data_IF_521572069256
#
_entry.id   IF_521572069256
#
_cell.length_a   1.000
_cell.length_b   1.000
_cell.length_c   1.000
_cell.angle_alpha   90.00
_cell.angle_beta   90.00
_cell.angle_gamma   90.00
#
_symmetry.space_group_name_H-M   'P 1'
#
loop_
_entity.id
_entity.type
_entity.pdbx_description
1 polymer ?
#
# COMPACT_ATOMS: atom_id res chain seq x y z
N UNK A 1 17.47 13.15 47.73
CA UNK A 1 16.72 13.64 46.77
C UNK A 1 15.47 12.34 46.29
N UNK A 2 14.56 12.23 46.71
CA UNK A 2 13.93 10.93 45.97
C UNK A 2 13.41 11.44 44.82
N UNK A 3 14.02 10.07 43.83
CA UNK A 3 13.15 10.16 42.15
C UNK A 3 11.63 9.37 42.78
N UNK A 4 10.48 10.21 42.29
CA UNK A 4 9.45 9.88 42.08
C UNK A 4 9.50 9.33 40.82
N UNK A 5 8.86 8.39 39.91
CA UNK A 5 8.01 7.51 38.23
C UNK A 5 6.79 8.50 38.26
N UNK A 6 6.55 8.99 36.75
CA UNK A 6 5.69 9.38 36.15
C UNK A 6 4.72 8.27 35.68
N UNK A 7 3.22 8.62 35.79
CA UNK A 7 2.27 7.80 35.88
C UNK A 7 2.04 7.30 34.29
N UNK A 8 2.03 5.83 33.84
CA UNK A 8 1.69 5.30 32.73
C UNK A 8 0.01 5.63 32.32
N UNK A 9 -0.27 5.84 31.74
CA UNK A 9 -1.84 6.10 31.02
C UNK A 9 -2.13 4.92 29.80
N UNK A 10 -2.52 4.12 30.38
CA UNK A 10 -3.30 3.01 29.81
C UNK A 10 -4.10 3.44 29.14
N UNK A 11 -4.52 3.77 27.73
CA UNK A 11 -5.90 3.49 26.80
C UNK A 11 -6.15 2.48 26.91
N UNK A 12 -7.57 2.45 26.91
CA UNK A 12 -8.25 1.86 26.57
C UNK A 12 -9.10 1.56 25.33
N UNK A 13 -8.78 0.31 24.63
CA UNK A 13 -10.45 0.40 24.19
C UNK A 13 -11.27 -0.28 23.91
N UNK A 14 -12.44 -0.17 23.86
CA UNK A 14 -14.06 -1.47 24.05
C UNK A 14 -14.34 -1.26 22.98
N UNK A 15 -14.83 -2.30 22.34
CA UNK A 15 -15.35 -2.96 21.05
C UNK A 15 -17.17 -3.77 22.17
N UNK A 16 -18.34 -3.29 21.19
CA UNK A 16 -19.05 -4.32 21.88
C UNK A 16 -20.02 -4.51 20.39
N UNK A 17 -19.85 -5.74 20.18
CA UNK A 17 -20.84 -6.41 18.84
C UNK A 17 -21.80 -7.52 19.56
N UNK A 18 -23.10 -7.30 18.79
CA UNK A 18 -23.75 -7.99 19.06
C UNK A 18 -24.02 -9.56 18.71
N UNK A 19 -23.63 -10.52 19.66
CA UNK A 19 -23.54 -11.88 18.47
C UNK A 19 -24.41 -12.65 18.04
N UNK A 20 -25.59 -12.56 18.71
CA UNK A 20 -26.42 -13.94 18.56
C UNK A 20 -27.85 -12.96 18.59
N UNK A 21 -28.38 -13.15 17.71
CA UNK A 21 -30.32 -13.46 18.10
C UNK A 21 -31.00 -14.49 18.37
N UNK A 22 -31.29 -15.56 19.04
CA UNK A 22 -32.08 -16.52 18.72
C UNK A 22 -34.00 -16.59 18.71
N UNK A 23 -34.57 -16.52 17.71
CA UNK A 23 -36.00 -16.64 17.61
C UNK A 23 -36.70 -17.87 17.65
N UNK A 24 -36.45 -18.38 19.12
CA UNK A 24 -37.44 -19.08 19.72
C UNK A 24 -38.27 -18.71 20.92
N UNK A 25 -39.48 -18.94 20.83
CA UNK A 25 -39.96 -18.23 22.10
C UNK A 25 -41.20 -16.47 22.01
N UNK A 26 -42.09 -16.45 21.67
CA UNK A 26 -42.86 -15.54 21.70
C UNK A 26 -43.05 -14.84 22.87
N UNK A 27 -42.76 -13.59 22.86
CA UNK A 27 -42.28 -13.09 24.22
C UNK A 27 -41.54 -13.35 25.35
N UNK A 28 -39.90 -12.90 24.91
CA UNK A 28 -39.02 -12.74 25.68
C UNK A 28 -37.68 -13.37 24.78
N UNK A 29 -37.55 -11.41 24.30
CA UNK A 29 -35.41 -10.94 24.54
C UNK A 29 -34.51 -11.04 24.66
N UNK A 30 -33.72 -11.97 24.98
CA UNK A 30 -32.43 -12.22 25.50
C UNK A 30 -31.31 -11.81 24.72
N UNK A 31 -30.88 -10.11 25.42
CA UNK A 31 -29.77 -9.53 24.50
C UNK A 31 -28.94 -10.22 25.32
N UNK A 32 -27.26 -10.89 24.24
CA UNK A 32 -26.11 -11.01 24.85
C UNK A 32 -25.07 -9.88 24.32
N UNK A 33 -24.71 -9.01 25.22
CA UNK A 33 -23.39 -8.00 24.66
C UNK A 33 -22.62 -8.86 24.53
N UNK A 34 -21.60 -9.04 24.12
CA UNK A 34 -20.00 -9.55 24.06
C UNK A 34 -19.50 -8.34 24.25
N UNK A 35 -18.03 -8.29 25.37
CA UNK A 35 -17.38 -7.37 25.40
C UNK A 35 -16.18 -7.76 24.74
N UNK A 36 -14.91 -7.53 24.27
CA UNK A 36 -13.79 -7.84 23.90
C UNK A 36 -12.62 -7.17 24.25
N UNK A 37 -12.31 -7.18 25.16
CA UNK A 37 -10.76 -7.07 25.77
C UNK A 37 -9.58 -7.31 25.04
N UNK A 38 -9.12 -6.18 24.62
CA UNK A 38 -7.86 -6.51 23.43
C UNK A 38 -6.78 -5.59 24.34
N UNK A 39 -6.13 -6.57 24.83
CA UNK A 39 -5.36 -6.35 25.52
C UNK A 39 -3.77 -6.08 24.37
N UNK A 40 -3.07 -5.30 23.80
CA UNK A 40 -2.03 -4.67 23.52
C UNK A 40 -0.74 -5.09 24.11
N UNK A 41 -0.47 -6.67 24.74
CA UNK A 41 0.84 -7.13 24.93
C UNK A 41 0.62 -8.00 25.49
N UNK A 42 0.91 -9.68 24.88
CA UNK A 42 0.84 -11.04 25.19
C UNK A 42 -0.56 -11.84 24.67
N UNK A 43 -0.82 -12.58 23.65
CA UNK A 43 -1.24 -13.20 23.18
C UNK A 43 -1.99 -14.64 24.35
N UNK A 44 -2.92 -13.99 25.24
CA UNK A 44 -4.28 -14.74 25.39
C UNK A 44 -5.72 -14.15 25.63
N UNK A 45 -6.37 -15.06 24.76
CA UNK A 45 -8.15 -14.02 24.81
C UNK A 45 -8.82 -14.81 26.19
N UNK A 46 -9.26 -13.73 26.91
CA UNK A 46 -9.83 -14.50 28.04
C UNK A 46 -11.57 -13.89 27.62
N UNK A 47 -12.53 -14.52 27.64
CA UNK A 47 -13.33 -14.30 27.24
C UNK A 47 -14.56 -13.73 28.87
N UNK A 48 -14.77 -12.52 29.42
CA UNK A 48 -15.66 -12.60 30.68
C UNK A 48 -16.75 -12.47 30.28
N UNK A 49 -17.86 -13.93 30.69
CA UNK A 49 -19.32 -13.41 30.74
C UNK A 49 -19.63 -12.98 31.88
N UNK A 50 -20.32 -11.49 31.61
CA UNK A 50 -20.80 -10.72 32.68
C UNK A 50 -22.35 -11.27 32.62
N UNK A 51 -22.98 -12.22 33.91
CA UNK A 51 -23.83 -12.33 34.30
C UNK A 51 -24.66 -11.14 34.79
N UNK A 52 -25.56 -10.74 34.08
CA UNK A 52 -26.41 -9.59 34.70
C UNK A 52 -28.04 -10.16 35.54
N UNK A 53 -27.48 -9.81 36.45
CA UNK A 53 -28.51 -10.70 37.53
C UNK A 53 -29.92 -10.13 37.19
N UNK A 54 -31.52 -10.70 37.68
CA UNK A 54 -32.65 -11.18 37.13
C UNK A 54 -33.16 -10.23 38.59
N UNK A 55 -33.46 -8.23 37.75
CA UNK A 55 -34.04 -7.71 38.23
C UNK A 55 -35.47 -7.55 38.05
N UNK A 56 -35.85 -8.40 38.96
CA UNK A 56 -37.26 -8.59 39.20
C UNK A 56 -37.99 -6.80 40.51
N UNK A 57 -38.58 -6.50 39.51
CA UNK A 57 -38.93 -4.89 39.40
C UNK A 57 -40.98 -5.15 39.23
N UNK A 58 -41.75 -5.46 40.67
CA UNK A 58 -42.82 -5.19 40.22
C UNK A 58 -43.50 -4.72 39.05
N UNK A 59 -43.91 -4.72 38.57
CA UNK A 59 -44.54 -4.56 37.41
C UNK A 59 -45.67 -3.23 37.90
N UNK A 60 -45.94 -1.76 37.76
CA UNK A 60 -46.84 -0.97 37.96
C UNK A 60 -46.49 -0.68 35.92
N UNK A 61 -48.71 -0.59 35.60
CA UNK A 61 -48.38 -0.51 34.40
C UNK A 61 -48.15 0.83 34.03
N UNK A 62 -48.05 1.67 34.67
CA UNK A 62 -47.10 3.40 33.95
C UNK A 62 -46.26 3.45 33.77
N UNK A 63 -45.09 2.23 34.50
CA UNK A 63 -43.85 2.22 33.97
C UNK A 63 -43.36 1.56 32.39
N UNK A 64 -44.23 0.66 32.38
CA UNK A 64 -44.47 -0.38 30.77
C UNK A 64 -43.99 0.52 29.64
N UNK A 65 -44.60 2.17 29.79
CA UNK A 65 -44.90 3.14 28.70
C UNK A 65 -43.67 3.22 28.36
N UNK A 66 -43.01 3.85 30.21
CA UNK A 66 -41.55 5.08 30.07
C UNK A 66 -40.49 3.80 29.10
N UNK A 67 -40.89 2.80 29.78
CA UNK A 67 -39.37 1.51 28.92
C UNK A 67 -39.39 1.68 27.95
N UNK A 68 -40.98 1.63 26.94
CA UNK A 68 -40.85 0.95 25.68
C UNK A 68 -40.37 2.62 24.72
N UNK A 69 -40.48 3.55 25.45
CA UNK A 69 -40.30 4.90 24.86
C UNK A 69 -38.71 5.11 25.01
N UNK A 70 -38.19 4.60 26.26
CA UNK A 70 -36.82 4.50 26.13
C UNK A 70 -35.65 3.72 25.92
N UNK A 71 -36.45 2.54 25.63
CA UNK A 71 -35.93 1.14 24.47
C UNK A 71 -35.72 1.90 22.93
N UNK A 72 -37.10 2.73 22.79
CA UNK A 72 -36.73 3.07 21.28
C UNK A 72 -36.11 4.10 21.13
N UNK A 73 -35.70 5.29 22.05
CA UNK A 73 -35.45 6.06 21.36
C UNK A 73 -33.45 6.04 22.02
N UNK A 74 -32.82 4.93 23.02
CA UNK A 74 -31.82 4.17 23.00
C UNK A 74 -31.55 3.44 21.46
N UNK A 75 -32.77 2.69 21.10
CA UNK A 75 -32.54 1.83 19.44
C UNK A 75 -32.23 2.93 18.35
N UNK A 76 -32.88 4.16 18.41
CA UNK A 76 -33.11 5.18 17.41
C UNK A 76 -31.47 6.06 17.67
N UNK A 77 -31.27 6.30 18.68
CA UNK A 77 -29.89 6.81 19.24
C UNK A 77 -28.60 5.97 18.66
N UNK A 78 -28.70 4.91 18.94
CA UNK A 78 -27.84 3.49 18.23
C UNK A 78 -27.65 3.50 17.15
N UNK A 79 -29.00 3.67 16.36
CA UNK A 79 -29.01 3.12 14.84
C UNK A 79 -28.29 4.66 14.08
N UNK A 80 -28.98 5.86 14.59
CA UNK A 80 -28.19 7.31 14.61
C UNK A 80 -26.64 6.75 14.60
N UNK A 81 -25.83 6.40 15.83
CA UNK A 81 -24.85 6.40 15.90
C UNK A 81 -23.96 5.54 14.77
N UNK A 82 -24.78 4.40 14.57
CA UNK A 82 -24.06 3.56 13.73
C UNK A 82 -24.20 3.86 12.58
N UNK A 83 -24.97 4.74 11.66
CA UNK A 83 -24.73 5.55 10.00
C UNK A 83 -23.60 6.72 10.87
N UNK A 84 -22.94 7.09 11.78
CA UNK A 84 -21.73 8.09 11.90
C UNK A 84 -20.38 7.48 11.75
N UNK A 85 -20.42 5.79 11.65
CA UNK A 85 -19.31 5.23 11.78
C UNK A 85 -19.21 4.17 10.83
N UNK A 86 -19.39 5.03 9.42
CA UNK A 86 -18.85 4.58 8.13
C UNK A 86 -17.15 5.06 8.57
N UNK A 87 -16.31 4.07 9.24
CA UNK A 87 -14.97 4.06 8.72
C UNK A 87 -14.90 3.96 7.02
N UNK A 88 -14.04 4.12 6.14
CA UNK A 88 -14.30 4.27 5.20
C UNK A 88 -13.75 2.45 4.44
N UNK A 89 -14.62 1.68 4.88
CA UNK A 89 -14.61 0.14 4.57
C UNK A 89 -15.23 0.01 2.90
N UNK A 90 -13.86 0.21 2.00
CA UNK A 90 -14.51 -0.02 0.39
C UNK A 90 -13.45 0.31 -0.06
N UNK A 91 -12.49 1.06 0.07
CA UNK A 91 -10.97 1.60 -0.24
C UNK A 91 -9.81 1.19 -0.02
N UNK A 92 -8.91 0.86 -1.35
CA UNK A 92 -7.90 0.13 -0.78
C UNK A 92 -6.85 1.53 0.19
N UNK A 93 -7.03 0.72 1.62
CA UNK A 93 -6.17 1.23 2.31
C UNK A 93 -4.42 0.43 2.36
N UNK A 94 -3.31 0.44 1.36
CA UNK A 94 -2.37 -0.22 1.49
C UNK A 94 -1.57 0.05 2.09
N UNK A 95 -1.11 -1.33 2.99
CA UNK A 95 -0.74 -1.17 4.48
C UNK A 95 0.82 -1.85 4.00
N UNK A 96 1.72 -1.28 5.04
CA UNK A 96 2.95 -1.89 5.12
C UNK A 96 3.35 -1.82 6.40
N UNK A 97 4.67 -2.70 6.54
CA UNK A 97 4.65 -2.49 8.02
C UNK A 97 7.05 -2.55 7.54
N UNK A 98 7.63 -1.90 8.44
CA UNK A 98 9.24 -2.33 8.40
C UNK A 98 9.01 -3.16 9.47
N UNK A 99 9.70 -4.50 9.17
CA UNK A 99 9.76 -5.47 9.54
C UNK A 99 11.14 -6.10 9.23
N UNK A 100 12.24 -6.71 9.49
CA UNK A 100 13.51 -7.94 9.79
C UNK A 100 13.93 -7.02 8.57
N UNK A 101 14.52 -5.63 8.42
CA UNK A 101 15.17 -5.04 7.20
C UNK A 101 14.49 -5.27 5.73
N UNK A 102 13.13 -5.49 5.76
CA UNK A 102 12.54 -5.18 4.59
C UNK A 102 10.94 -4.45 4.36
N UNK A 103 10.24 -4.12 3.77
CA UNK A 103 8.81 -3.55 3.64
C UNK A 103 7.88 -4.75 3.27
N UNK A 104 7.38 -5.10 4.31
CA UNK A 104 6.00 -5.96 3.73
C UNK A 104 4.59 -5.09 3.34
N UNK A 105 4.48 -5.64 2.26
CA UNK A 105 3.38 -5.56 1.93
C UNK A 105 1.95 -5.69 1.98
N UNK A 106 0.78 -5.55 1.86
CA UNK A 106 -0.88 -5.60 2.42
C UNK A 106 -0.57 -6.58 3.90
N UNK A 107 0.13 -6.30 4.63
CA UNK A 107 -0.47 -6.68 6.22
C UNK A 107 -1.79 -6.82 6.35
N UNK A 108 -2.78 -5.90 5.52
CA UNK A 108 -3.95 -5.31 5.61
C UNK A 108 -5.14 -7.00 5.27
N UNK A 109 -4.58 -7.49 4.58
CA UNK A 109 -5.02 -8.76 3.13
C UNK A 109 -6.49 -7.91 2.80
N UNK A 110 -5.74 -6.48 2.58
CA UNK A 110 -6.78 -6.03 1.40
C UNK A 110 -6.14 -6.15 -0.33
N UNK A 111 -4.97 -6.43 -0.02
CA UNK A 111 -4.44 -6.96 -2.15
C UNK A 111 -4.97 -7.96 -2.26
N UNK A 112 -4.89 -8.35 -3.45
CA UNK A 112 -5.34 -9.29 -4.68
C UNK A 112 -4.01 -10.14 -5.46
N UNK A 113 -4.18 -11.65 -5.67
CA UNK A 113 -2.79 -11.94 -6.06
C UNK A 113 -3.12 -11.83 -8.09
N UNK A 114 -1.76 -11.42 -8.46
CA UNK A 114 -1.77 -11.47 -9.54
C UNK A 114 -0.14 -12.17 -10.10
N UNK A 115 -0.39 -13.25 -10.39
CA UNK A 115 0.23 -14.18 -10.66
C UNK A 115 1.04 -14.23 -9.49
N UNK A 116 2.68 -13.82 -9.21
CA UNK A 116 3.29 -13.69 -7.76
C UNK A 116 3.34 -12.33 -7.32
N UNK A 117 2.77 -11.40 -7.51
CA UNK A 117 2.58 -9.90 -7.24
C UNK A 117 1.07 -9.94 -6.36
N UNK A 118 1.09 -8.94 -5.87
CA UNK A 118 0.06 -8.31 -5.27
C UNK A 118 -0.67 -7.16 -6.08
N UNK A 119 -1.80 -7.23 -6.00
CA UNK A 119 -2.59 -6.07 -6.75
C UNK A 119 -3.88 -5.52 -5.82
N UNK A 120 -3.73 -3.84 -5.70
CA UNK A 120 -4.74 -3.29 -4.82
C UNK A 120 -5.72 -2.48 -6.00
N UNK A 121 -6.88 -3.09 -6.09
CA UNK A 121 -7.92 -2.45 -7.00
C UNK A 121 -8.53 -1.41 -6.34
N UNK A 122 -8.33 0.03 -7.20
CA UNK A 122 -8.97 1.25 -6.88
C UNK A 122 -9.63 1.23 -8.17
N UNK A 123 -11.07 1.39 -7.61
CA UNK A 123 -12.49 1.34 -8.02
C UNK A 123 -12.95 3.09 -8.66
N UNK A 124 -13.21 3.61 -10.05
CA UNK A 124 -13.73 4.95 -10.13
C UNK A 124 -15.28 4.51 -10.57
N UNK A 125 -16.16 4.90 -9.57
CA UNK A 125 -17.20 4.47 -9.86
C UNK A 125 -18.37 5.91 -10.17
N UNK A 126 -17.89 7.05 -10.35
CA UNK A 126 -17.94 8.38 -10.37
C UNK A 126 -17.76 8.86 -11.89
N UNK A 127 -18.43 9.81 -12.51
CA UNK A 127 -18.19 10.50 -13.74
C UNK A 127 -17.78 11.94 -13.59
N UNK A 128 -16.67 11.90 -12.60
CA UNK A 128 -16.04 13.55 -12.78
C UNK A 128 -15.33 13.52 -13.48
N UNK A 129 -14.91 14.38 -14.39
CA UNK A 129 -13.76 14.88 -15.72
C UNK A 129 -12.54 15.60 -14.94
N UNK A 130 -11.12 15.17 -14.14
CA UNK A 130 -10.91 13.78 -14.71
C UNK A 130 -11.63 12.34 -13.55
N UNK A 131 -11.27 11.21 -14.11
CA UNK A 131 -11.41 10.25 -12.82
C UNK A 131 -10.33 10.45 -11.90
N UNK A 132 -11.44 10.64 -10.38
CA UNK A 132 -10.37 11.03 -9.13
C UNK A 132 -10.05 10.51 -8.09
N UNK A 133 -9.68 9.67 -7.54
CA UNK A 133 -10.11 9.67 -6.32
C UNK A 133 -9.30 9.53 -5.28
N UNK A 134 -9.12 10.04 -4.00
CA UNK A 134 -8.60 10.83 -2.83
C UNK A 134 -8.73 9.96 -1.78
N UNK A 135 -9.48 8.62 -1.58
CA UNK A 135 -9.16 8.61 0.17
C UNK A 135 -8.46 7.14 -0.35
N UNK A 136 -8.65 6.62 -1.10
CA UNK A 136 -7.15 5.38 -1.30
C UNK A 136 -6.16 5.42 -0.88
N UNK A 137 -5.45 5.53 0.10
CA UNK A 137 -4.39 5.87 0.63
C UNK A 137 -2.97 4.53 1.26
N UNK A 138 -1.53 5.18 1.44
CA UNK A 138 -0.69 4.31 2.11
C UNK A 138 -0.79 4.69 3.40
N UNK A 139 -0.62 2.95 4.07
CA UNK A 139 -0.67 3.42 5.49
C UNK A 139 0.44 1.97 6.41
N UNK A 140 1.73 2.51 6.72
CA UNK A 140 2.71 1.94 7.28
C UNK A 140 2.99 2.14 8.85
N UNK A 141 3.98 1.38 9.35
CA UNK A 141 3.95 1.12 10.68
C UNK A 141 5.41 0.62 10.82
N UNK A 142 6.56 0.83 11.68
CA UNK A 142 7.70 0.01 12.35
C UNK A 142 8.79 0.95 11.51
N UNK A 143 8.63 2.27 10.83
CA UNK A 143 9.81 3.02 10.26
C UNK A 143 10.37 3.69 11.02
N UNK A 144 11.37 3.11 11.82
CA UNK A 144 11.92 3.80 12.96
C UNK A 144 13.27 4.63 12.75
N UNK A 145 13.60 4.21 11.29
CA UNK A 145 15.04 5.18 10.80
C UNK A 145 14.61 6.73 10.27
N UNK A 146 13.75 7.03 10.29
CA UNK A 146 12.68 8.64 10.11
C UNK A 146 13.25 8.41 8.58
N UNK A 147 13.17 10.19 7.91
CA UNK A 147 13.35 10.40 6.54
C UNK A 147 12.35 10.62 5.84
N UNK A 148 12.73 10.37 4.59
CA UNK A 148 10.72 10.36 3.62
C UNK A 148 11.09 9.27 2.99
N UNK A 149 9.59 8.46 3.20
CA UNK A 149 9.13 7.15 2.48
C UNK A 149 8.59 8.28 1.14
N UNK A 150 8.79 7.27 0.19
CA UNK A 150 8.19 7.88 -1.59
C UNK A 150 7.57 6.27 -2.33
N UNK A 151 7.03 6.08 -3.06
CA UNK A 151 7.33 5.18 -4.46
C UNK A 151 7.88 5.33 -5.17
N UNK A 152 7.75 4.00 -5.36
CA UNK A 152 8.91 4.64 -7.21
C UNK A 152 8.14 3.45 -8.21
N UNK A 153 7.81 4.31 -9.47
CA UNK A 153 7.34 3.00 -10.59
C UNK A 153 8.01 1.95 -11.31
N UNK A 154 7.62 0.58 -11.32
CA UNK A 154 8.71 0.09 -11.70
C UNK A 154 7.81 -0.35 -13.12
N UNK A 155 7.31 0.00 -13.87
CA UNK A 155 6.54 -0.21 -14.95
C UNK A 155 6.05 1.16 -15.27
N UNK A 156 5.98 1.48 -16.94
CA UNK A 156 5.19 2.25 -17.40
C UNK A 156 3.32 2.05 -16.71
N UNK A 157 2.28 2.75 -17.29
CA UNK A 157 0.92 2.58 -17.82
C UNK A 157 0.87 1.45 -18.86
N UNK A 158 -0.16 0.51 -18.21
CA UNK A 158 -0.79 -1.05 -19.13
C UNK A 158 -2.00 -0.71 -18.85
N UNK A 159 -2.63 -0.68 -20.49
CA UNK A 159 -4.45 -1.11 -20.06
C UNK A 159 -4.29 -2.52 -20.67
N UNK A 160 -5.33 -3.13 -20.06
CA UNK A 160 -6.11 -4.03 -20.18
C UNK A 160 -6.86 -4.23 -21.83
N UNK A 161 -6.58 -4.67 -22.88
CA UNK A 161 -7.15 -4.96 -24.20
C UNK A 161 -7.84 -6.22 -24.31
N UNK A 162 -9.66 -5.76 -24.92
CA UNK A 162 -10.37 -6.83 -24.29
C UNK A 162 -10.35 -7.70 -25.72
N UNK A 163 -10.29 -7.37 -26.40
CA UNK A 163 -9.62 -7.40 -27.67
C UNK A 163 -8.55 -8.60 -28.02
N UNK A 164 -7.47 -8.28 -27.26
CA UNK A 164 -6.00 -9.00 -27.49
C UNK A 164 -6.37 -9.54 -26.08
N UNK A 165 -6.85 -10.10 -25.29
CA UNK A 165 -6.76 -10.43 -23.87
C UNK A 165 -5.48 -10.74 -23.09
N UNK A 166 -5.02 -9.23 -23.36
CA UNK A 166 -3.33 -8.93 -22.92
C UNK A 166 -3.48 -7.23 -22.34
N UNK A 167 -2.27 -7.07 -21.61
CA UNK A 167 -2.19 -6.30 -21.02
C UNK A 167 -0.71 -5.59 -22.19
N UNK A 168 -1.60 -4.48 -22.82
CA UNK A 168 -1.04 -3.27 -23.59
C UNK A 168 0.12 -3.06 -22.90
N UNK A 169 1.33 -2.52 -23.30
CA UNK A 169 2.34 -1.52 -23.01
C UNK A 169 2.54 -0.83 -23.20
N UNK A 170 1.65 -0.59 -25.10
CA UNK A 170 1.49 0.50 -25.37
C UNK A 170 0.59 0.96 -26.47
N UNK A 171 0.43 1.97 -26.85
CA UNK A 171 -0.51 2.26 -28.05
C UNK A 171 -1.77 3.14 -27.29
N UNK A 172 -1.91 3.71 -26.46
CA UNK A 172 -3.11 4.18 -25.69
C UNK A 172 -2.90 5.27 -25.07
N UNK A 173 -3.96 6.06 -25.22
CA UNK A 173 -3.84 7.93 -24.87
C UNK A 173 -3.95 8.32 -23.25
N UNK A 174 -4.43 6.96 -22.41
CA UNK A 174 -4.31 7.52 -21.07
C UNK A 174 -3.30 7.61 -20.58
N UNK A 175 -3.05 8.48 -19.20
CA UNK A 175 -2.41 8.51 -18.35
C UNK A 175 -2.70 8.33 -16.78
N UNK A 176 -1.85 8.28 -16.23
CA UNK A 176 -1.86 7.82 -14.50
C UNK A 176 -1.13 9.22 -14.09
N UNK A 177 -2.03 10.13 -13.11
CA UNK A 177 -1.58 11.21 -12.22
C UNK A 177 -1.47 10.60 -10.93
N UNK A 178 -0.42 10.68 -10.09
CA UNK A 178 -0.20 10.59 -8.93
C UNK A 178 -0.11 11.34 -8.20
N UNK A 179 -0.61 12.58 -7.21
CA UNK A 179 -0.92 13.74 -6.95
C UNK A 179 -0.91 14.12 -5.62
N UNK A 180 0.54 14.37 -4.75
CA UNK A 180 0.26 14.55 -3.14
C UNK A 180 1.42 15.63 -2.90
N UNK A 181 0.68 16.84 -2.29
CA UNK A 181 0.88 18.14 -1.47
C UNK A 181 1.03 18.76 -3.11
N UNK A 182 2.41 19.29 -3.20
CA UNK A 182 2.71 20.11 -4.82
C UNK A 182 3.79 19.07 -5.55
N UNK A 183 3.51 17.93 -5.06
CA UNK A 183 4.54 17.12 -5.93
C UNK A 183 3.09 16.30 -7.23
N UNK A 184 3.25 16.10 -8.27
CA UNK A 184 2.79 15.62 -9.31
C UNK A 184 3.74 15.12 -9.97
N UNK A 185 3.33 13.47 -10.28
CA UNK A 185 4.08 12.76 -11.24
C UNK A 185 2.93 11.75 -12.19
N UNK A 186 3.40 11.76 -13.89
CA UNK A 186 2.61 11.38 -15.01
C UNK A 186 3.51 10.22 -14.98
N UNK A 187 2.53 9.03 -15.43
CA UNK A 187 2.94 8.01 -15.69
C UNK A 187 1.98 7.68 -17.04
N UNK A 188 2.54 7.13 -18.40
CA UNK A 188 1.90 6.60 -19.67
C UNK A 188 2.41 5.56 -19.66
N UNK A 189 2.20 5.18 -21.34
CA UNK A 189 2.59 3.91 -22.31
C UNK A 189 4.18 3.95 -22.66
N UNK A 190 4.86 4.98 -22.16
CA UNK A 190 6.05 5.29 -22.95
C UNK A 190 7.06 5.78 -21.78
N UNK A 191 6.62 6.68 -20.55
CA UNK A 191 7.09 7.89 -19.54
C UNK A 191 6.80 6.75 -18.28
N UNK A 192 7.70 7.12 -17.04
CA UNK A 192 7.45 7.13 -16.00
C UNK A 192 8.37 5.71 -15.17
N UNK A 193 8.73 4.55 -16.22
CA UNK A 193 9.44 3.87 -15.23
C UNK A 193 10.72 4.42 -14.12
N UNK A 194 11.37 3.78 -13.53
CA UNK A 194 11.80 4.44 -12.37
C UNK A 194 11.50 5.88 -11.69
N UNK A 195 10.08 6.48 -12.02
CA UNK A 195 9.90 7.55 -11.31
C UNK A 195 9.60 7.72 -9.74
N UNK A 196 9.95 8.44 -8.99
CA UNK A 196 9.67 8.45 -8.05
C UNK A 196 8.81 9.85 -7.18
N UNK A 197 8.01 9.27 -6.16
CA UNK A 197 7.38 10.42 -5.60
C UNK A 197 6.75 10.15 -4.30
N UNK A 198 6.61 11.21 -3.85
CA UNK A 198 6.21 11.80 -2.55
C UNK A 198 5.52 10.89 -2.12
N UNK A 199 5.54 10.41 -0.35
CA UNK A 199 4.40 9.53 0.47
C UNK A 199 4.68 10.47 1.99
N UNK A 200 5.58 10.29 2.25
CA UNK A 200 5.89 10.93 4.10
C UNK A 200 7.18 11.48 4.28
N UNK A 201 7.06 12.36 5.08
CA UNK A 201 8.30 12.52 6.06
C UNK A 201 7.91 11.76 7.40
N UNK A 202 9.05 11.10 7.55
CA UNK A 202 8.78 10.66 9.34
C UNK A 202 10.08 11.44 10.19
N UNK A 203 9.62 12.28 10.72
CA UNK A 203 10.39 13.05 11.20
C UNK A 203 10.09 12.86 12.95
N UNK A 204 9.24 12.29 13.49
CA UNK A 204 9.21 12.33 14.55
C UNK A 204 8.38 10.87 14.87
N UNK A 205 7.79 10.06 13.84
CA UNK A 205 6.43 9.24 13.84
C UNK A 205 7.52 7.53 13.37
N UNK A 206 6.66 7.04 13.81
CA UNK A 206 7.19 5.87 13.12
C UNK A 206 6.01 4.56 12.15
N UNK A 207 5.21 5.86 12.00
CA UNK A 207 3.66 5.39 11.42
C UNK A 207 3.40 6.49 10.57
N UNK A 208 2.53 5.96 9.37
CA UNK A 208 2.22 7.06 9.03
C UNK A 208 0.75 6.90 7.46
N UNK A 209 0.29 7.78 7.63
CA UNK A 209 -1.21 7.43 6.73
C UNK A 209 -1.27 8.54 5.53
N UNK A 210 -1.45 8.13 4.39
CA UNK A 210 -1.19 9.00 3.64
C UNK A 210 -1.81 8.80 2.24
N UNK A 211 -2.85 9.46 2.18
CA UNK A 211 -3.49 9.97 1.19
C UNK A 211 -3.54 10.45 -0.21
N UNK A 212 -2.49 9.97 -1.51
CA UNK A 212 -2.19 10.65 -2.07
C UNK A 212 -2.99 10.44 -3.06
N UNK A 213 -3.72 11.66 -4.31
CA UNK A 213 -4.34 11.63 -5.09
C UNK A 213 -4.11 10.88 -6.34
N UNK A 214 -5.14 9.57 -7.01
CA UNK A 214 -5.14 9.20 -7.99
C UNK A 214 -5.88 9.60 -8.85
N UNK A 215 -5.69 9.62 -10.11
CA UNK A 215 -6.38 10.35 -11.58
C UNK A 215 -5.91 9.30 -12.78
N UNK A 216 -6.51 9.05 -13.77
CA UNK A 216 -6.84 8.47 -14.96
C UNK A 216 -7.50 9.67 -15.75
N UNK A 217 -6.40 9.74 -17.08
CA UNK A 217 -7.08 11.05 -18.03
C UNK A 217 -6.41 10.18 -19.54
N UNK A 218 -6.70 11.01 -20.20
CA UNK A 218 -6.02 10.95 -21.83
C UNK A 218 -4.99 12.42 -21.32
N UNK A 219 -3.73 11.70 -22.56
CA UNK A 219 -2.70 12.79 -22.53
C UNK A 219 -3.36 14.62 -23.06
N UNK A 220 -4.42 14.67 -23.06
CA UNK A 220 -4.44 15.73 -24.06
C UNK A 220 -6.04 16.04 -22.48
N UNK A 221 -6.07 15.62 -21.32
CA UNK A 221 -6.99 15.67 -19.58
C UNK A 221 -8.70 15.22 -20.30
N UNK A 222 -8.39 15.01 -21.52
CA UNK A 222 -9.76 14.53 -21.73
C UNK A 222 -10.03 13.04 -20.45
N UNK A 223 -11.50 12.74 -20.53
CA UNK A 223 -11.83 11.50 -20.47
C UNK A 223 -11.42 10.29 -20.30
N UNK A 224 -10.73 8.98 -19.64
CA UNK A 224 -10.33 7.83 -20.41
C UNK A 224 -11.26 7.30 -20.80
N UNK A 225 -11.14 6.24 -21.19
CA UNK A 225 -11.88 5.02 -22.02
C UNK A 225 -12.25 3.95 -20.58
N UNK A 226 -13.31 3.00 -20.66
CA UNK A 226 -13.79 2.55 -19.26
C UNK A 226 -12.71 1.37 -19.85
N UNK A 227 -12.51 0.94 -18.52
CA UNK A 227 -11.37 -0.42 -18.66
C UNK A 227 -10.63 -0.61 -17.52
N UNK A 228 -9.56 -1.71 -17.66
CA UNK A 228 -8.48 -1.90 -16.51
C UNK A 228 -6.96 -0.85 -16.61
N UNK A 229 -6.72 -0.72 -15.93
CA UNK A 229 -4.78 0.37 -15.80
C UNK A 229 -4.42 -0.43 -15.14
N UNK A 230 -3.03 -0.58 -15.13
CA UNK A 230 -2.05 -1.12 -14.35
C UNK A 230 -0.74 -0.09 -14.28
N UNK A 231 -0.42 -0.05 -12.96
CA UNK A 231 1.11 -0.12 -12.73
C UNK A 231 2.02 -0.60 -11.55
N UNK A 232 3.06 -1.07 -11.64
CA UNK A 232 3.68 -1.53 -10.83
C UNK A 232 4.53 -0.25 -9.72
N UNK A 233 4.57 -0.74 -8.50
CA UNK A 233 5.00 0.43 -7.95
C UNK A 233 5.90 -0.50 -6.45
N UNK A 234 6.88 -0.21 -6.10
CA UNK A 234 7.30 -0.68 -4.87
C UNK A 234 7.44 0.99 -3.70
N UNK A 235 7.18 0.45 -2.14
CA UNK A 235 7.55 1.50 -1.67
C UNK A 235 8.98 1.84 -0.98
N UNK A 236 9.52 2.42 -0.82
CA UNK A 236 11.43 2.79 -0.37
C UNK A 236 10.66 3.68 0.71
N UNK A 237 12.11 3.68 1.27
CA UNK A 237 12.77 5.47 2.14
C UNK A 237 13.64 5.68 2.10
N UNK A 238 14.17 7.22 2.07
CA UNK A 238 15.26 7.61 2.02
C UNK A 238 15.81 8.51 2.30
N UNK A 239 16.99 8.82 2.85
CA UNK A 239 17.14 10.29 3.66
C UNK A 239 16.65 11.73 2.86
N UNK A 240 16.62 13.03 3.20
CA UNK A 240 16.40 13.88 3.01
C UNK A 240 17.18 14.37 1.76
N UNK A 241 18.37 13.46 1.03
CA UNK A 241 19.20 13.86 0.01
C UNK A 241 18.22 13.03 -1.06
N UNK A 242 17.50 12.38 -0.80
CA UNK A 242 16.60 11.26 -1.78
C UNK A 242 17.38 10.21 -1.85
N UNK A 243 18.79 10.49 -1.98
CA UNK A 243 20.13 9.13 -2.77
C UNK A 243 20.03 7.91 -1.42
N UNK A 244 20.62 8.32 -0.48
CA UNK A 244 20.97 6.91 0.61
C UNK A 244 19.44 6.61 0.93
N UNK A 245 19.56 4.95 0.73
CA UNK A 245 18.53 4.25 1.14
C UNK A 245 18.37 3.88 2.98
N UNK A 246 17.08 4.57 3.54
CA UNK A 246 17.38 3.65 4.99
C UNK A 246 16.36 2.84 4.78
N UNK A 247 14.99 2.58 4.66
CA UNK A 247 14.40 1.42 4.32
C UNK A 247 14.68 0.67 2.80
N UNK A 248 15.51 -0.49 2.64
CA UNK A 248 15.29 -1.13 1.39
C UNK A 248 13.56 -0.82 0.79
N UNK A 249 13.74 -1.29 -1.05
CA UNK A 249 12.76 -1.25 -1.64
C UNK A 249 11.51 -2.18 -1.33
N UNK A 250 10.46 -1.99 -1.18
CA UNK A 250 9.46 -3.18 -0.99
C UNK A 250 9.63 -4.35 -2.30
N UNK A 251 9.46 -5.62 -2.44
CA UNK A 251 8.85 -6.39 -3.62
C UNK A 251 7.74 -5.55 -4.32
N UNK A 252 8.02 -5.15 -6.03
CA UNK A 252 6.95 -4.62 -6.28
C UNK A 252 5.80 -4.98 -6.30
N UNK A 253 4.52 -4.09 -6.61
CA UNK A 253 3.33 -4.64 -6.44
C UNK A 253 2.37 -3.60 -7.26
N UNK A 254 1.00 -4.35 -7.66
CA UNK A 254 0.17 -3.17 -9.05
C UNK A 254 -1.04 -2.72 -8.04
N UNK A 255 -0.81 -1.53 -8.89
CA UNK A 255 -1.83 -0.85 -8.58
C UNK A 255 -3.08 -0.81 -9.57
N UNK A 256 -3.96 -1.46 -9.49
CA UNK A 256 -5.07 -1.82 -10.44
C UNK A 256 -6.43 -1.01 -10.64
N UNK A 257 -6.66 0.47 -11.74
CA UNK A 257 -7.43 1.35 -11.86
C UNK A 257 -8.75 0.28 -12.49
N UNK A 258 -9.69 0.66 -11.80
CA UNK A 258 -10.77 -0.14 -12.43
C UNK A 258 -11.90 1.23 -12.85
N UNK A 259 -12.13 1.51 -14.50
CA UNK A 259 -13.02 2.76 -14.32
C UNK A 259 -14.30 2.26 -15.14
N UNK A 260 -15.33 1.99 -14.73
CA UNK A 260 -16.56 1.65 -15.42
C UNK A 260 -17.55 2.86 -14.54
N UNK A 261 -18.12 3.96 -15.67
CA UNK A 261 -18.37 5.13 -15.41
C UNK A 261 -19.34 5.37 -16.76
N UNK A 262 -19.13 4.51 -17.64
CA UNK A 262 -19.89 3.67 -19.20
C UNK A 262 -20.40 2.97 -19.06
N UNK A 263 -20.32 1.85 -17.87
CA UNK A 263 -21.02 0.84 -17.73
C UNK A 263 -19.99 -0.06 -18.78
N UNK A 264 -19.35 0.25 -19.49
CA UNK A 264 -18.68 -0.68 -20.51
C UNK A 264 -17.67 -1.59 -19.74
N UNK A 265 -17.20 -1.82 -18.72
CA UNK A 265 -15.97 -2.94 -18.53
C UNK A 265 -16.77 -3.04 -16.46
N UNK A 266 -17.25 -3.89 -16.83
CA UNK A 266 -17.49 -4.07 -15.35
C UNK A 266 -17.06 -4.70 -14.31
N UNK A 267 -17.07 -5.70 -12.75
CA UNK A 267 -16.46 -6.45 -12.25
C UNK A 267 -15.62 -7.52 -12.65
N UNK A 268 -16.67 -8.12 -13.63
CA UNK A 268 -16.69 -9.83 -14.29
C UNK A 268 -15.33 -9.35 -15.36
N UNK A 269 -15.69 -8.05 -16.21
CA UNK A 269 -14.53 -7.84 -16.93
C UNK A 269 -13.32 -7.86 -16.25
N UNK A 270 -13.24 -6.80 -15.13
CA UNK A 270 -12.08 -6.96 -14.33
C UNK A 270 -11.49 -8.57 -13.68
N UNK A 271 -12.38 -8.81 -13.17
CA UNK A 271 -11.84 -10.23 -12.76
C UNK A 271 -11.29 -11.29 -13.78
N UNK A 272 -11.83 -10.97 -14.93
CA UNK A 272 -11.25 -11.73 -16.00
C UNK A 272 -9.85 -11.36 -16.54
N UNK A 273 -9.35 -10.09 -16.34
CA UNK A 273 -7.95 -9.40 -16.62
C UNK A 273 -7.23 -9.60 -15.70
N UNK A 274 -7.53 -9.54 -14.40
CA UNK A 274 -6.56 -9.90 -13.12
C UNK A 274 -6.39 -11.61 -13.24
N UNK A 275 -6.31 -12.28 -13.83
CA UNK A 275 -6.25 -13.67 -14.27
C UNK A 275 -5.03 -13.97 -15.18
N UNK A 276 -4.58 -12.87 -15.93
CA UNK A 276 -3.63 -12.84 -17.22
C UNK A 276 -2.46 -11.95 -15.82
N UNK A 277 -1.80 -12.17 -16.20
CA UNK A 277 -0.39 -11.90 -15.61
C UNK A 277 0.47 -10.86 -16.70
N UNK A 278 0.75 -9.51 -16.71
CA UNK A 278 1.72 -9.14 -17.48
C UNK A 278 3.03 -9.57 -17.84
N UNK A 279 3.31 -9.56 -18.97
CA UNK A 279 4.69 -9.76 -19.51
C UNK A 279 5.67 -8.86 -19.18
N UNK A 280 6.07 -8.42 -18.14
CA UNK A 280 7.17 -7.10 -17.43
C UNK A 280 8.32 -7.62 -16.83
N UNK A 281 9.20 -6.90 -17.19
CA UNK A 281 10.51 -7.46 -16.05
C UNK A 281 10.20 -6.20 -14.86
N UNK A 282 10.34 -6.73 -13.52
CA UNK A 282 10.36 -5.84 -12.72
C UNK A 282 11.94 -5.58 -11.83
N UNK A 283 12.26 -4.85 -11.11
CA UNK A 283 13.50 -5.04 -10.72
C UNK A 283 13.35 -5.81 -9.35
N UNK A 284 14.68 -6.54 -9.00
CA UNK A 284 14.53 -7.41 -7.75
C UNK A 284 16.01 -6.93 -7.01
N UNK A 285 15.87 -5.72 -6.43
CA UNK A 285 16.74 -4.97 -5.86
C UNK A 285 17.69 -5.95 -4.83
N UNK A 286 16.90 -7.34 -4.59
CA UNK A 286 17.80 -8.49 -3.74
C UNK A 286 18.75 -8.53 -4.46
N UNK A 287 18.11 -9.48 -5.99
CA UNK A 287 19.29 -10.28 -7.28
C UNK A 287 19.99 -8.78 -7.47
N UNK A 288 19.57 -7.92 -7.31
CA UNK A 288 20.63 -6.49 -7.78
C UNK A 288 21.70 -6.44 -7.11
N UNK A 289 21.36 -6.68 -5.38
CA UNK A 289 22.22 -6.50 -4.55
C UNK A 289 23.32 -7.69 -4.70
N UNK A 290 23.09 -8.76 -4.89
CA UNK A 290 23.48 -10.15 -5.11
C UNK A 290 24.66 -10.02 -6.13
N UNK A 291 24.50 -9.06 -7.36
CA UNK A 291 24.97 -9.06 -8.47
C UNK A 291 26.17 -8.05 -7.98
N UNK A 292 25.77 -7.17 -7.39
CA UNK A 292 26.86 -6.22 -6.77
C UNK A 292 27.77 -6.63 -6.03
N UNK A 293 27.38 -7.49 -5.01
CA UNK A 293 28.53 -8.22 -4.26
C UNK A 293 29.48 -8.87 -5.39
N UNK A 294 28.90 -9.85 -6.30
CA UNK A 294 29.62 -10.65 -6.83
C UNK A 294 30.70 -9.96 -8.16
N UNK A 295 29.90 -8.58 -8.44
CA UNK A 295 30.93 -7.70 -9.15
C UNK A 295 32.24 -7.10 -8.40
N UNK A 296 32.04 -7.04 -6.86
CA UNK A 296 32.90 -6.55 -5.99
C UNK A 296 34.20 -7.76 -5.94
N UNK A 297 33.43 -8.47 -5.95
CA UNK A 297 34.54 -10.31 -5.84
C UNK A 297 35.15 -10.39 -7.42
N UNK A 298 34.59 -10.59 -8.42
CA UNK A 298 35.27 -10.58 -9.37
C UNK A 298 36.00 -9.64 -10.03
N UNK A 299 35.83 -8.48 -9.98
CA UNK A 299 36.32 -6.80 -10.31
C UNK A 299 36.85 -6.05 -9.78
N UNK A 300 37.48 -6.34 -8.74
CA UNK A 300 38.24 -5.88 -7.40
C UNK A 300 39.14 -4.68 -8.28
N UNK A 301 39.70 -4.40 -9.60
CA UNK A 301 40.66 -3.48 -9.87
C UNK A 301 39.43 -2.33 -10.14
N UNK A 302 37.89 -2.81 -10.12
CA UNK A 302 37.09 -1.71 -10.74
C UNK A 302 36.08 -1.53 -8.91
N UNK A 303 36.02 -2.35 -8.38
CA UNK A 303 35.13 -2.61 -7.09
C UNK A 303 36.32 -2.73 -6.46
N UNK A 304 36.98 -1.85 -5.82
CA UNK A 304 37.69 -2.07 -4.75
C UNK A 304 37.91 -3.09 -3.38
N UNK A 305 36.51 -2.41 -2.93
CA UNK A 305 35.33 -2.39 -1.75
C UNK A 305 34.20 -3.00 -1.72
N UNK A 306 34.03 -3.49 -0.76
CA UNK A 306 31.85 -3.20 -0.54
C UNK A 306 31.67 -1.96 -0.59
N UNK A 307 30.49 -1.72 -0.96
CA UNK A 307 29.61 -0.43 -0.98
C UNK A 307 27.75 -0.64 -0.57
N UNK A 308 27.11 0.48 -0.11
CA UNK A 308 25.81 0.48 0.31
C UNK A 308 25.26 0.98 -1.25
N UNK A 309 24.27 -0.26 -1.62
CA UNK A 309 23.21 0.97 -2.51
C UNK A 309 22.61 1.75 -2.30
N UNK A 310 22.36 2.53 -3.20
CA UNK A 310 21.57 4.07 -3.24
C UNK A 310 20.90 4.40 -4.57
N UNK A 311 20.16 5.09 -4.71
CA UNK A 311 19.24 5.94 -5.93
C UNK A 311 20.46 6.84 -6.19
N UNK A 312 21.13 6.92 -7.51
CA UNK A 312 21.25 8.07 -7.73
C UNK A 312 20.91 8.26 -9.55
N UNK A 313 20.28 9.49 -9.45
CA UNK A 313 19.79 9.44 -10.62
C UNK A 313 18.89 9.01 -11.56
N UNK A 314 17.76 8.40 -10.86
CA UNK A 314 17.05 7.07 -11.25
C UNK A 314 17.75 5.37 -11.26
N UNK A 315 19.12 5.75 -11.19
CA UNK A 315 19.76 4.36 -10.97
C UNK A 315 20.00 3.61 -9.91
N UNK A 316 19.66 2.23 -9.45
CA UNK A 316 19.80 1.66 -8.06
C UNK A 316 21.28 1.31 -8.23
N UNK A 317 22.51 2.13 -7.80
CA UNK A 317 23.74 1.97 -8.08
C UNK A 317 24.39 1.79 -6.81
N UNK A 318 26.02 1.68 -6.57
CA UNK A 318 26.84 1.92 -5.85
C UNK A 318 28.29 2.29 -6.24
N UNK A 319 28.73 3.15 -5.95
CA UNK A 319 29.98 3.96 -5.73
C UNK A 319 31.36 3.88 -4.72
N UNK A 320 32.54 3.81 -5.40
CA UNK A 320 33.55 3.45 -4.90
C UNK A 320 34.69 4.32 -4.49
N UNK A 321 35.20 4.30 -3.81
CA UNK A 321 36.84 4.81 -3.41
C UNK A 321 37.57 5.61 -4.94
N UNK A 322 37.27 4.90 -5.71
CA UNK A 322 38.06 5.40 -7.06
C UNK A 322 37.28 6.11 -7.95
N UNK A 323 36.09 6.64 -7.63
CA UNK A 323 34.87 7.20 -8.02
C UNK A 323 34.21 6.55 -9.36
N UNK A 324 34.91 5.77 -9.55
CA UNK A 324 33.62 4.46 -10.55
C UNK A 324 32.22 4.15 -9.94
N UNK A 325 31.51 4.34 -10.53
CA UNK A 325 30.21 3.71 -9.73
C UNK A 325 29.29 2.48 -11.03
N UNK A 326 29.08 1.62 -9.94
CA UNK A 326 28.09 0.44 -10.93
C UNK A 326 26.55 0.76 -10.54
N UNK A 327 25.61 0.54 -11.20
CA UNK A 327 24.23 0.64 -11.00
C UNK A 327 23.23 -0.30 -12.61
N UNK A 328 22.18 -0.74 -12.15
CA UNK A 328 21.29 -1.07 -13.00
C UNK A 328 20.12 0.07 -13.15
N UNK A 329 19.46 0.39 -14.26
CA UNK A 329 18.35 1.16 -15.18
C UNK A 329 17.83 0.21 -15.92
N UNK A 330 16.50 0.33 -15.82
CA UNK A 330 15.89 0.02 -17.03
C UNK A 330 16.17 -1.35 -17.91
N UNK A 331 16.68 -1.91 -17.04
CA UNK A 331 17.16 -3.62 -17.01
C UNK A 331 18.50 -3.79 -17.81
N UNK A 332 19.09 -3.02 -17.97
CA UNK A 332 20.34 -2.94 -18.18
C UNK A 332 21.74 -2.02 -16.92
N UNK A 333 22.89 -2.94 -17.03
CA UNK A 333 24.07 -2.52 -16.02
C UNK A 333 24.76 -1.20 -16.99
N UNK A 334 25.24 -0.42 -15.90
CA UNK A 334 25.79 0.71 -16.17
C UNK A 334 27.52 1.17 -14.97
N UNK A 335 28.40 1.43 -15.45
CA UNK A 335 29.12 1.88 -14.78
C UNK A 335 29.30 3.33 -15.16
N UNK A 336 29.87 4.24 -14.25
CA UNK A 336 30.00 5.91 -14.44
C UNK A 336 31.28 6.30 -13.58
N UNK A 337 32.02 7.37 -14.31
CA UNK A 337 33.12 8.17 -13.38
C UNK A 337 34.49 7.23 -13.06
N UNK A 338 35.39 7.45 -12.50
CA UNK A 338 36.69 6.77 -12.56
C UNK A 338 37.16 6.87 -13.69
N UNK A 339 37.53 5.70 -14.30
CA UNK A 339 38.49 5.61 -15.39
C UNK A 339 37.30 5.33 -16.92
N UNK A 340 35.98 5.23 -16.56
CA UNK A 340 35.18 5.19 -17.62
C UNK A 340 34.42 6.51 -17.97
N UNK A 341 34.88 7.69 -16.83
CA UNK A 341 34.87 8.95 -17.18
C UNK A 341 32.87 8.88 -17.34
N UNK A 342 32.43 9.39 -18.59
CA UNK A 342 30.68 9.71 -18.56
C UNK A 342 29.89 7.95 -18.47
N UNK A 343 29.00 7.66 -18.27
CA UNK A 343 28.12 6.87 -18.42
C UNK A 343 28.14 5.38 -20.08
N UNK A 344 28.46 4.38 -19.57
CA UNK A 344 28.81 3.38 -20.21
C UNK A 344 27.85 2.14 -19.71
N UNK A 345 27.03 1.89 -20.85
CA UNK A 345 25.80 0.91 -20.74
C UNK A 345 27.29 -0.35 -21.43
N UNK A 346 26.82 -1.63 -20.75
CA UNK A 346 27.18 -3.24 -20.72
C UNK A 346 26.75 -3.97 -21.08
N UNK A 347 25.56 -4.01 -21.06
CA UNK A 347 24.18 -4.63 -21.21
C UNK A 347 23.42 -5.14 -20.64
N UNK A 348 22.23 -6.19 -21.23
CA UNK A 348 20.78 -6.21 -20.50
C UNK A 348 21.89 -7.33 -18.58
N UNK A 349 20.83 -6.88 -17.73
CA UNK A 349 21.15 -7.12 -15.99
C UNK A 349 20.94 -8.67 -16.35
N UNK A 350 19.92 -9.19 -16.99
CA UNK A 350 20.12 -11.27 -17.14
C UNK A 350 21.56 -11.92 -17.42
N UNK A 351 22.09 -10.94 -18.46
CA UNK A 351 23.50 -11.54 -18.92
C UNK A 351 24.18 -11.85 -17.96
N UNK A 352 24.36 -10.58 -16.86
CA UNK A 352 25.24 -10.27 -15.85
C UNK A 352 24.42 -11.33 -14.80
N UNK A 353 23.55 -11.56 -14.18
CA UNK A 353 22.91 -12.68 -13.44
C UNK A 353 23.60 -13.74 -14.11
N UNK A 354 23.24 -14.73 -15.34
CA UNK A 354 23.76 -15.87 -15.42
C UNK A 354 24.89 -16.30 -15.72
N UNK A 355 25.88 -15.23 -16.03
CA UNK A 355 27.72 -15.40 -15.92
C UNK A 355 27.78 -15.26 -13.86
N UNK A 356 26.57 -14.58 -13.31
CA UNK A 356 27.24 -14.52 -11.84
C UNK A 356 26.56 -15.61 -11.04
N UNK A 357 25.34 -16.79 -11.89
CA UNK A 357 24.86 -18.29 -11.41
C UNK A 357 23.69 -17.64 -10.66
N UNK A 358 22.70 -16.26 -10.43
CA UNK A 358 22.07 -15.67 -9.94
C UNK A 358 20.54 -15.82 -10.53
#
# INVERSE_FOLDING_TARGET
>A
MTNLPLPLTHFFIWSATICRIDPQFIFKYHFWICIEKVEFFRSTTTHSLIHIDEFSLEKSPEHQNLYKFISLFIGFLLFLLSITTMAHEGEPNMAFAWRDGNIEVDIAQQGRVLGDYKAFVISFADSFTPYRMGDSGFTGSGFDQGGIISYQTESTLLKWSEEQSEWLQAGFAEQLVISRLSDEKKVTDNEGNGLQGFITNLTTSSSFEAHPVFRIQKTDESLPDDGAYMVFINILGVDESGENILYKPSVPFALVFHINAQANFDRLALAQALKVVPEIQLNDYTRMDMLFDWAELQVTELFPHSAESRFIFGYYARCYANSVCLGSKDGKIYTAGGIFGGITEHGSIETFYEIAGL
#
